data_IF_414527308500
#
_entry.id   IF_414527308500
#
_cell.length_a   1.000
_cell.length_b   1.000
_cell.length_c   1.000
_cell.angle_alpha   90.00
_cell.angle_beta   90.00
_cell.angle_gamma   90.00
#
_symmetry.space_group_name_H-M   'P 1'
#
loop_
_entity.id
_entity.type
_entity.pdbx_description
1 polymer ?
#
# COMPACT_ATOMS: atom_id res chain seq x y z
N UNK A 1 -0.99 -4.85 -0.19
CA UNK A 1 -2.13 -4.10 -0.39
C UNK A 1 -2.97 -3.20 -0.48
N UNK A 2 -3.40 -3.58 1.26
CA UNK A 2 -4.25 -2.25 2.01
C UNK A 2 -3.11 -1.53 2.43
N UNK A 3 -2.03 -1.57 3.02
CA UNK A 3 -0.97 -0.36 3.27
C UNK A 3 -0.64 0.76 2.09
N UNK A 4 -1.05 -0.33 0.37
CA UNK A 4 -0.58 0.73 -0.69
C UNK A 4 -1.85 1.24 -0.76
N UNK A 5 -3.02 1.67 -0.17
CA UNK A 5 -3.88 2.37 -0.92
C UNK A 5 -4.45 1.67 -1.64
N UNK A 6 -4.50 0.50 -2.14
CA UNK A 6 -5.72 -0.08 -3.43
C UNK A 6 -7.08 0.33 -2.97
N UNK A 7 -7.84 0.97 -3.73
CA UNK A 7 -9.16 0.74 -3.77
C UNK A 7 -10.21 0.07 -2.84
N UNK A 8 -11.18 0.43 -2.53
CA UNK A 8 -12.02 -0.35 -1.48
C UNK A 8 -11.19 -1.05 -0.20
N UNK A 9 -10.08 -0.87 0.03
CA UNK A 9 -9.48 -1.56 1.24
C UNK A 9 -9.46 -0.29 2.55
N UNK A 10 -9.14 -0.67 3.50
CA UNK A 10 -8.98 0.59 4.96
C UNK A 10 -8.17 1.41 4.76
N UNK A 11 -6.82 0.84 3.86
CA UNK A 11 -5.84 1.77 4.05
C UNK A 11 -5.93 3.00 2.71
N UNK A 12 -7.12 2.66 1.71
CA UNK A 12 -7.74 4.06 0.88
C UNK A 12 -8.51 5.16 1.47
N UNK A 13 -9.61 4.51 2.55
CA UNK A 13 -10.20 5.65 2.93
C UNK A 13 -9.45 6.63 4.04
N UNK A 14 -8.22 6.74 4.51
CA UNK A 14 -7.23 7.31 5.29
C UNK A 14 -6.44 8.16 4.20
N UNK A 15 -5.75 7.46 3.53
CA UNK A 15 -4.34 7.56 3.01
C UNK A 15 -4.82 8.65 1.37
N UNK A 16 -6.38 8.46 0.78
CA UNK A 16 -6.50 9.22 -0.36
C UNK A 16 -6.66 10.33 0.62
N UNK A 17 -7.75 10.54 1.37
CA UNK A 17 -8.16 11.68 2.23
C UNK A 17 -7.08 12.59 2.84
N UNK A 18 -6.10 12.38 3.39
CA UNK A 18 -4.90 12.83 3.43
C UNK A 18 -4.25 13.57 2.04
N UNK A 19 -4.08 12.94 1.26
CA UNK A 19 -3.44 13.12 0.16
C UNK A 19 -3.66 14.45 -0.90
N UNK A 20 -5.60 14.11 -0.77
CA UNK A 20 -6.38 15.50 -1.01
C UNK A 20 -6.32 16.21 -0.37
N UNK A 21 -6.50 16.56 1.16
CA UNK A 21 -6.58 17.52 2.04
C UNK A 21 -5.12 18.38 1.45
N UNK A 22 -3.83 17.42 1.76
CA UNK A 22 -2.24 18.31 1.27
C UNK A 22 -2.84 18.73 -0.02
N UNK A 23 -3.02 18.53 -0.31
CA UNK A 23 -3.35 18.86 -2.13
C UNK A 23 -3.87 20.31 -1.82
N UNK A 24 -5.51 20.48 -1.31
CA UNK A 24 -5.98 21.61 -0.90
C UNK A 24 -5.07 22.54 0.29
N UNK A 25 -4.11 22.23 0.76
CA UNK A 25 -3.64 23.45 1.85
C UNK A 25 -2.76 23.96 0.97
N UNK A 26 -2.55 24.86 1.74
CA UNK A 26 -0.66 26.40 1.01
C UNK A 26 -0.22 25.57 1.75
N UNK A 27 0.68 24.49 1.36
CA UNK A 27 2.32 23.76 0.97
C UNK A 27 3.07 24.61 0.74
N UNK A 28 4.42 24.78 0.70
CA UNK A 28 5.36 24.57 0.11
C UNK A 28 5.61 23.20 -1.17
N UNK A 29 5.47 23.84 -2.77
CA UNK A 29 6.26 22.81 -3.60
C UNK A 29 6.86 21.74 -3.47
N UNK A 30 8.00 21.89 -2.50
CA UNK A 30 9.03 20.82 -1.96
C UNK A 30 8.69 19.96 -1.01
N UNK A 31 7.86 20.30 -0.40
CA UNK A 31 6.96 19.50 0.64
C UNK A 31 5.63 18.95 -0.14
N UNK A 32 5.16 19.54 -1.09
CA UNK A 32 4.17 18.18 -2.12
C UNK A 32 4.60 17.50 -2.40
N UNK A 33 5.61 18.02 -3.69
CA UNK A 33 6.97 16.30 -4.12
C UNK A 33 7.01 15.51 -2.72
N UNK A 34 7.78 15.86 -1.83
CA UNK A 34 8.08 14.97 -0.97
C UNK A 34 6.75 13.54 -0.38
N UNK A 35 5.47 14.73 -0.46
CA UNK A 35 4.49 13.52 0.19
C UNK A 35 4.41 12.14 -1.10
N UNK A 36 4.04 12.92 -2.07
CA UNK A 36 3.89 12.32 -3.66
C UNK A 36 4.74 11.34 -3.76
N UNK A 37 6.38 11.86 -3.85
CA UNK A 37 7.55 10.78 -3.99
C UNK A 37 7.21 9.69 -2.48
N UNK A 38 6.88 9.84 -1.56
CA UNK A 38 7.25 9.04 -0.39
C UNK A 38 5.84 7.74 -0.65
N UNK A 39 4.55 8.35 -1.35
CA UNK A 39 3.72 7.41 -1.27
C UNK A 39 3.98 6.85 -2.14
N UNK A 40 4.80 6.68 -3.69
CA UNK A 40 5.24 6.37 -4.62
C UNK A 40 6.46 5.10 -3.64
N UNK A 41 7.37 5.65 -2.59
CA UNK A 41 8.00 4.37 -2.33
C UNK A 41 7.27 3.77 -1.49
N UNK A 42 6.47 3.71 -1.05
CA UNK A 42 6.03 2.89 0.01
C UNK A 42 5.01 2.09 -0.82
N UNK A 43 4.76 2.22 -2.15
CA UNK A 43 4.43 1.40 -2.94
C UNK A 43 5.26 0.31 -3.54
N UNK A 44 6.24 1.25 -4.11
CA UNK A 44 7.71 0.51 -4.12
C UNK A 44 8.04 -1.28 -3.52
N UNK A 45 8.10 -0.33 -1.93
CA UNK A 45 8.41 -1.69 -1.09
C UNK A 45 7.87 -2.29 -0.54
N UNK A 46 6.41 -2.28 -1.27
CA UNK A 46 5.34 -3.55 -0.75
C UNK A 46 5.05 -4.50 -1.77
N UNK A 47 5.94 -3.89 -3.10
CA UNK A 47 5.71 -4.75 -4.24
C UNK A 47 7.03 -5.77 -3.78
N UNK A 48 8.54 -5.01 -3.71
CA UNK A 48 8.95 -5.82 -3.38
C UNK A 48 9.24 -6.71 -2.39
N UNK A 49 8.44 -6.63 -1.40
CA UNK A 49 8.61 -7.37 -0.47
C UNK A 49 7.43 -8.92 -0.97
N UNK A 50 6.32 -8.40 -1.58
CA UNK A 50 5.39 -9.65 -2.24
C UNK A 50 6.43 -10.35 -3.40
N UNK A 51 7.34 -10.06 -3.90
CA UNK A 51 8.23 -10.85 -5.16
C UNK A 51 8.70 -11.08 -4.11
N UNK A 52 9.91 -11.04 -3.10
CA UNK A 52 10.84 -11.25 -2.60
C UNK A 52 10.60 -12.99 -2.04
N UNK A 53 9.33 -12.51 -1.11
CA UNK A 53 8.50 -13.94 -0.10
C UNK A 53 7.44 -14.62 -1.00
N UNK A 54 6.93 -14.06 -2.31
CA UNK A 54 5.80 -14.88 -2.37
C UNK A 54 6.12 -15.43 -4.09
N UNK A 55 6.72 -14.58 -4.63
CA UNK A 55 6.69 -14.77 -5.67
C UNK A 55 8.46 -15.70 -6.37
N UNK A 56 9.28 -15.35 -5.31
CA UNK A 56 10.76 -15.59 -5.44
C UNK A 56 10.75 -17.02 -5.07
N UNK A 57 11.89 -17.40 -5.55
CA UNK A 57 12.21 -19.02 -5.15
C UNK A 57 12.57 -18.91 -3.68
N UNK A 58 12.07 -20.36 -3.27
CA UNK A 58 11.91 -20.16 -1.61
C UNK A 58 13.63 -20.76 -1.34
N UNK A 59 13.65 -19.45 -0.55
CA UNK A 59 15.75 -19.60 -0.15
C UNK A 59 15.76 -20.52 1.06
N UNK A 60 15.14 -21.21 1.46
CA UNK A 60 14.43 -22.31 2.72
C UNK A 60 16.06 -23.03 2.51
N UNK A 61 16.56 -23.22 3.94
CA UNK A 61 17.76 -25.13 4.33
C UNK A 61 16.86 -25.99 3.71
N UNK A 62 18.01 -26.81 3.41
CA UNK A 62 17.58 -28.31 3.17
C UNK A 62 16.53 -28.85 4.38
N UNK A 63 16.76 -28.54 4.89
CA UNK A 63 15.65 -29.16 6.01
C UNK A 63 14.33 -28.02 6.75
N UNK A 64 13.22 -27.61 6.06
CA UNK A 64 12.57 -26.91 6.29
C UNK A 64 11.71 -27.15 7.17
N UNK A 65 10.79 -27.22 8.07
CA UNK A 65 9.85 -27.76 9.21
C UNK A 65 8.52 -26.40 8.94
N UNK A 66 7.67 -25.92 7.49
CA UNK A 66 7.10 -25.07 7.70
C UNK A 66 5.65 -26.16 8.19
N UNK A 67 5.24 -25.51 8.97
CA UNK A 67 3.93 -25.31 9.82
C UNK A 67 2.77 -24.39 10.02
N UNK A 68 1.91 -24.59 9.05
CA UNK A 68 0.53 -23.44 9.21
C UNK A 68 -0.42 -23.52 10.13
N UNK A 69 -0.82 -25.08 10.38
CA UNK A 69 -2.15 -25.98 10.80
C UNK A 69 -2.19 -25.55 11.81
N UNK A 70 -2.00 -24.33 13.14
CA UNK A 70 -2.22 -24.15 13.86
C UNK A 70 -3.52 -23.04 14.77
N UNK A 71 -4.31 -23.83 15.06
CA UNK A 71 -5.55 -23.15 14.72
C UNK A 71 -6.04 -21.74 16.04
N UNK A 72 -5.07 -21.54 16.48
CA UNK A 72 -5.00 -20.12 17.50
C UNK A 72 -4.58 -18.45 16.69
N UNK A 73 -3.25 -19.79 15.57
CA UNK A 73 -2.64 -18.80 14.55
C UNK A 73 -3.63 -18.34 13.59
N UNK A 74 -4.26 -19.57 12.78
CA UNK A 74 -5.53 -19.45 11.27
C UNK A 74 -6.60 -18.59 12.33
N UNK A 75 -7.04 -18.59 13.21
CA UNK A 75 -8.08 -17.52 13.85
C UNK A 75 -7.45 -16.22 13.76
N UNK A 76 -6.46 -15.66 14.75
CA UNK A 76 -6.12 -14.80 14.72
C UNK A 76 -5.93 -13.76 13.48
N UNK A 77 -5.25 -14.54 12.35
CA UNK A 77 -5.26 -13.96 11.00
C UNK A 77 -6.34 -13.71 10.31
N UNK A 78 -7.43 -14.54 10.51
CA UNK A 78 -9.05 -14.26 9.80
C UNK A 78 -9.27 -13.36 10.67
N UNK A 79 -9.61 -13.11 12.03
CA UNK A 79 -9.99 -11.63 12.43
C UNK A 79 -9.46 -10.50 12.11
N UNK A 80 -8.33 -10.53 12.03
CA UNK A 80 -7.31 -9.30 11.53
C UNK A 80 -7.84 -9.42 9.73
N UNK A 81 -7.66 -9.93 8.91
CA UNK A 81 -8.37 -10.08 7.50
C UNK A 81 -9.44 -9.44 7.55
N UNK A 82 -10.33 -9.98 8.27
CA UNK A 82 -11.88 -9.56 8.44
C UNK A 82 -11.96 -7.65 8.63
N UNK A 83 -11.45 -7.54 9.73
CA UNK A 83 -11.18 -5.89 9.85
C UNK A 83 -10.18 -5.20 8.87
N UNK A 84 -9.19 -5.39 8.34
CA UNK A 84 -8.84 -4.49 7.43
C UNK A 84 -9.74 -4.67 5.82
N UNK A 85 -10.45 -5.08 5.68
CA UNK A 85 -11.27 -4.84 4.76
C UNK A 85 -12.62 -4.11 5.05
N UNK A 86 -13.25 -4.58 6.57
CA UNK A 86 -14.66 -4.05 6.63
C UNK A 86 -14.24 -2.82 7.58
N UNK A 87 -13.35 -2.74 8.29
CA UNK A 87 -12.83 -1.51 9.71
C UNK A 87 -13.07 -0.36 8.93
N UNK A 88 -11.65 -0.23 7.83
CA UNK A 88 -11.78 1.26 7.09
C UNK A 88 -12.80 1.81 6.87
N UNK A 89 -14.05 1.31 5.73
CA UNK A 89 -15.13 2.01 5.82
C UNK A 89 -16.13 2.21 6.79
N UNK A 90 -16.19 1.15 7.98
CA UNK A 90 -16.95 1.29 9.25
C UNK A 90 -16.82 2.48 9.53
N UNK A 91 -15.27 2.99 9.78
CA UNK A 91 -14.57 3.57 10.74
C UNK A 91 -15.11 4.96 10.22
N UNK A 92 -14.92 5.22 8.49
CA UNK A 92 -15.26 6.59 7.72
C UNK A 92 -16.47 6.94 8.08
N UNK A 93 -17.46 6.11 7.89
CA UNK A 93 -18.69 6.38 8.59
C UNK A 93 -19.20 6.78 9.77
N UNK A 94 -18.46 6.60 10.72
CA UNK A 94 -18.82 6.54 11.87
C UNK A 94 -18.35 8.32 12.38
N UNK A 95 -17.15 8.64 12.07
CA UNK A 95 -15.97 9.20 12.66
C UNK A 95 -16.20 10.89 11.60
N UNK A 96 -16.54 10.09 10.42
CA UNK A 96 -17.03 12.07 9.47
C UNK A 96 -18.38 12.27 9.72
N UNK A 97 -18.77 12.80 10.41
CA UNK A 97 -20.22 12.93 10.49
C UNK A 97 -20.54 14.35 9.69
N UNK A 98 -19.71 14.68 9.47
CA UNK A 98 -20.41 15.93 7.75
C UNK A 98 -18.59 15.73 6.46
N UNK A 99 -19.07 15.51 5.54
CA UNK A 99 -18.14 15.28 4.58
C UNK A 99 -17.94 15.97 3.91
N UNK A 100 -16.02 16.61 4.40
CA UNK A 100 -15.23 17.68 3.64
C UNK A 100 -15.52 17.73 2.56
N UNK A 101 -15.97 18.30 1.61
CA UNK A 101 -16.32 18.30 0.36
C UNK A 101 -14.83 19.09 0.06
N UNK A 102 -13.71 18.32 -1.13
CA UNK A 102 -12.55 18.19 -1.23
C UNK A 102 -13.01 18.82 -3.11
N UNK A 103 -12.74 20.27 -3.48
CA UNK A 103 -12.61 20.35 -4.91
C UNK A 103 -11.39 21.03 -5.33
N UNK A 104 -10.74 19.43 -6.32
CA UNK A 104 -9.93 19.68 -6.90
C UNK A 104 -9.63 19.44 -8.45
N UNK A 105 -9.26 19.98 -9.07
CA UNK A 105 -9.16 19.65 -10.53
C UNK A 105 -8.72 18.31 -10.87
N UNK A 106 -9.02 17.50 -12.51
CA UNK A 106 -9.35 16.61 -12.46
C UNK A 106 -7.99 15.92 -12.23
N UNK A 107 -6.65 16.75 -12.54
CA UNK A 107 -5.08 16.42 -12.57
C UNK A 107 -4.88 15.87 -11.06
N UNK A 108 -5.44 16.66 -9.82
CA UNK A 108 -4.90 16.62 -8.83
C UNK A 108 -5.46 15.35 -7.95
N UNK A 109 -6.64 14.90 -8.63
CA UNK A 109 -7.71 13.82 -7.99
C UNK A 109 -7.56 12.20 -8.80
N UNK A 110 -6.79 12.50 -9.96
CA UNK A 110 -6.35 11.06 -10.14
C UNK A 110 -4.99 10.67 -9.91
N UNK A 111 -3.73 12.05 -8.97
CA UNK A 111 -2.95 11.91 -8.81
C UNK A 111 -2.21 10.72 -8.60
N UNK A 112 -2.99 10.46 -6.83
CA UNK A 112 -2.79 9.96 -6.16
C UNK A 112 -2.97 8.49 -6.60
N UNK A 113 -3.82 7.82 -7.57
CA UNK A 113 -3.69 6.25 -8.23
C UNK A 113 -2.69 6.60 -9.20
N UNK A 114 -2.63 7.45 -10.09
CA UNK A 114 -1.06 7.07 -11.12
C UNK A 114 -0.31 7.00 -10.38
N UNK A 115 -0.18 7.22 -8.96
CA UNK A 115 1.80 7.38 -7.92
C UNK A 115 1.59 6.28 -8.09
N UNK A 116 0.83 5.13 -7.51
CA UNK A 116 0.60 3.64 -7.22
C UNK A 116 0.75 3.18 -8.25
N UNK A 117 0.45 3.29 -9.21
CA UNK A 117 0.48 2.73 -10.23
C UNK A 117 1.97 2.46 -10.62
N UNK A 118 2.61 3.65 -10.98
CA UNK A 118 3.73 3.98 -11.37
C UNK A 118 4.84 3.54 -10.25
N UNK A 119 4.72 3.50 -9.18
CA UNK A 119 5.52 2.65 -7.99
C UNK A 119 4.95 1.58 -7.96
N UNK A 120 4.38 0.69 -8.14
CA UNK A 120 4.04 -0.73 -8.45
C UNK A 120 4.91 -1.21 -9.69
N UNK A 121 4.98 -0.71 -10.44
CA UNK A 121 5.67 -0.75 -11.64
C UNK A 121 7.26 -0.76 -11.38
N UNK A 122 7.57 0.15 -11.27
CA UNK A 122 9.16 0.32 -10.78
C UNK A 122 9.33 -0.75 -9.87
N UNK A 123 8.66 -0.71 -8.83
CA UNK A 123 9.06 -1.73 -7.58
C UNK A 123 9.47 -3.58 -8.09
N UNK A 124 8.37 -3.53 -9.03
CA UNK A 124 8.67 -4.65 -10.12
C UNK A 124 9.77 -4.99 -10.46
N UNK A 125 9.92 -3.88 -11.38
CA UNK A 125 11.32 -3.82 -12.41
C UNK A 125 12.52 -3.83 -11.63
N UNK A 126 12.67 -2.83 -10.35
CA UNK A 126 13.51 -3.19 -9.44
C UNK A 126 13.89 -4.69 -8.77
N UNK A 127 12.71 -5.46 -8.43
CA UNK A 127 13.36 -6.53 -7.82
C UNK A 127 13.68 -7.40 -9.14
N UNK A 128 13.37 -7.53 -10.50
CA UNK A 128 13.55 -8.55 -11.47
C UNK A 128 15.05 -7.61 -11.51
N UNK A 129 15.77 -6.58 -11.23
CA UNK A 129 17.17 -6.40 -11.75
C UNK A 129 18.00 -7.04 -10.98
N UNK A 130 17.52 -7.52 -9.69
CA UNK A 130 18.63 -8.55 -9.03
C UNK A 130 19.05 -9.86 -8.99
N UNK A 131 18.06 -10.31 -9.88
CA UNK A 131 17.89 -12.10 -10.41
C UNK A 131 19.16 -11.86 -11.67
N UNK A 132 19.90 -10.73 -11.61
CA UNK A 132 20.71 -10.50 -13.11
C UNK A 132 22.33 -10.43 -12.48
N UNK A 133 21.93 -9.97 -10.69
CA UNK A 133 23.34 -9.95 -10.42
C UNK A 133 23.64 -10.78 -9.61
N UNK A 134 23.07 -11.97 -9.72
CA UNK A 134 23.44 -13.18 -8.98
C UNK A 134 24.44 -14.45 -9.79
N UNK A 135 24.69 -14.01 -11.03
CA UNK A 135 25.16 -14.78 -12.27
C UNK A 135 26.24 -14.11 -12.26
N UNK A 136 27.02 -13.72 -11.45
CA UNK A 136 28.04 -13.35 -11.41
C UNK A 136 29.19 -13.71 -10.30
#
# INVERSE_FOLDING_TARGET
LALCGMPFLSGFYSKDLILEMVSLSYMNFFSFFLYFFSTGLTVCYSFRLIYYSMMGDSNFSSLNLLNDENWIMLKSMMSLLFLSIFGGGMLNWLIFSTPVIIMLPFYLKFLTLFICIMGGMVGYLISNISLFFYNK
#
